data_IF_946577188608
#
_entry.id   IF_946577188608
#
_cell.length_a   1.000
_cell.length_b   1.000
_cell.length_c   1.000
_cell.angle_alpha   90.00
_cell.angle_beta   90.00
_cell.angle_gamma   90.00
#
_symmetry.space_group_name_H-M   'P 1'
#
loop_
_entity.id
_entity.type
_entity.pdbx_description
1 polymer ?
#
# COMPACT_ATOMS: atom_id res chain seq x y z
N UNK A 1 -2.49 -10.21 -35.93
CA UNK A 1 -1.74 -10.21 -34.95
C UNK A 1 -0.98 -11.31 -34.14
N UNK A 2 -2.12 -12.40 -34.39
CA UNK A 2 -1.58 -13.67 -33.51
C UNK A 2 -0.54 -14.35 -33.86
N UNK A 3 0.35 -14.20 -35.14
CA UNK A 3 0.94 -14.77 -36.11
C UNK A 3 2.18 -14.41 -35.78
N UNK A 4 2.52 -13.17 -35.27
CA UNK A 4 4.00 -12.57 -34.78
C UNK A 4 3.99 -13.20 -33.45
N UNK A 5 3.18 -13.41 -32.31
CA UNK A 5 3.60 -14.16 -30.87
C UNK A 5 3.97 -15.48 -31.03
N UNK A 6 2.97 -16.05 -31.65
CA UNK A 6 3.36 -17.20 -31.87
C UNK A 6 4.67 -17.68 -32.86
N UNK A 7 5.10 -17.00 -33.50
CA UNK A 7 6.17 -17.19 -34.14
C UNK A 7 7.81 -16.92 -32.82
N UNK A 8 7.07 -15.61 -32.20
CA UNK A 8 8.19 -15.28 -31.26
C UNK A 8 8.48 -16.10 -29.94
N UNK A 9 7.09 -16.83 -29.69
CA UNK A 9 6.89 -18.25 -28.59
C UNK A 9 7.57 -19.44 -29.37
N UNK A 10 7.84 -19.62 -30.69
CA UNK A 10 8.45 -21.05 -31.29
C UNK A 10 10.04 -20.38 -31.30
N UNK A 11 10.71 -19.13 -31.19
CA UNK A 11 12.13 -19.04 -31.47
C UNK A 11 12.29 -18.62 -30.38
N UNK A 12 11.67 -19.07 -29.00
CA UNK A 12 12.22 -19.41 -27.76
C UNK A 12 13.45 -20.31 -27.52
N UNK A 13 14.75 -20.08 -28.26
CA UNK A 13 15.92 -20.67 -28.37
C UNK A 13 16.25 -20.63 -26.78
N UNK A 14 17.56 -21.49 -26.80
CA UNK A 14 17.93 -21.97 -25.32
C UNK A 14 18.67 -20.85 -25.05
N UNK A 15 17.94 -19.96 -23.17
CA UNK A 15 18.58 -19.18 -22.64
C UNK A 15 20.09 -19.18 -22.59
N UNK A 16 20.62 -18.55 -23.38
CA UNK A 16 22.02 -18.23 -23.67
C UNK A 16 22.93 -17.47 -21.82
N UNK A 17 23.12 -18.59 -21.40
CA UNK A 17 23.39 -18.05 -19.57
C UNK A 17 25.22 -17.93 -20.49
N UNK A 18 25.84 -17.35 -19.50
CA UNK A 18 27.73 -17.15 -19.27
C UNK A 18 28.38 -18.27 -20.44
N UNK A 19 27.81 -19.42 -19.44
CA UNK A 19 28.37 -20.92 -19.70
C UNK A 19 28.25 -20.97 -21.10
N UNK A 20 26.69 -20.93 -21.64
CA UNK A 20 26.25 -21.99 -22.82
C UNK A 20 26.22 -20.44 -23.81
N UNK A 21 26.95 -19.46 -23.90
CA UNK A 21 26.57 -18.95 -25.05
C UNK A 21 27.79 -18.74 -25.89
N UNK A 22 27.31 -19.49 -27.45
CA UNK A 22 28.23 -19.50 -28.30
C UNK A 22 29.27 -18.54 -28.79
N UNK A 23 28.31 -17.05 -28.65
CA UNK A 23 28.85 -15.87 -28.78
C UNK A 23 29.55 -15.13 -27.95
N UNK A 24 30.66 -15.59 -27.76
CA UNK A 24 31.53 -15.08 -26.61
C UNK A 24 31.86 -13.35 -26.54
N UNK A 25 31.33 -12.32 -25.97
CA UNK A 25 32.33 -11.16 -25.97
C UNK A 25 33.47 -10.64 -26.23
N UNK A 26 33.93 -10.29 -27.37
CA UNK A 26 35.12 -9.74 -27.71
C UNK A 26 35.97 -9.28 -27.12
N UNK A 27 35.16 -7.93 -25.96
CA UNK A 27 35.52 -6.97 -25.60
C UNK A 27 34.93 -7.44 -24.12
N UNK A 28 35.60 -7.07 -23.23
CA UNK A 28 35.09 -6.82 -21.79
C UNK A 28 34.07 -5.61 -21.58
N UNK A 29 32.86 -5.73 -21.37
CA UNK A 29 32.00 -4.49 -20.92
C UNK A 29 32.09 -5.03 -19.06
N UNK A 30 32.38 -3.89 -18.53
CA UNK A 30 32.16 -2.25 -19.15
C UNK A 30 33.38 -1.55 -19.68
N UNK A 31 33.37 -0.19 -20.41
CA UNK A 31 34.53 -0.03 -20.69
C UNK A 31 35.38 0.81 -19.77
N UNK A 32 36.08 0.87 -19.21
CA UNK A 32 37.60 1.71 -18.08
C UNK A 32 36.89 2.95 -18.32
N UNK A 33 35.88 3.96 -17.89
CA UNK A 33 35.35 5.40 -18.81
C UNK A 33 36.63 5.63 -18.42
N UNK A 34 37.72 5.60 -17.45
CA UNK A 34 38.56 6.62 -16.79
C UNK A 34 39.70 7.30 -18.22
N UNK A 35 40.18 5.81 -19.17
CA UNK A 35 40.55 5.58 -19.94
C UNK A 35 40.11 5.99 -21.05
N UNK A 36 38.75 6.61 -21.30
CA UNK A 36 38.49 6.83 -22.27
C UNK A 36 38.78 8.69 -22.82
N UNK A 37 38.99 9.12 -23.98
CA UNK A 37 39.03 10.53 -23.94
C UNK A 37 37.69 11.09 -23.90
N UNK A 38 37.90 12.32 -23.19
CA UNK A 38 35.78 12.68 -22.62
C UNK A 38 34.91 13.06 -23.96
N UNK A 39 35.54 13.16 -25.18
CA UNK A 39 34.79 13.15 -26.19
C UNK A 39 33.97 11.75 -26.19
N UNK A 40 34.50 10.78 -25.80
CA UNK A 40 33.68 9.50 -26.27
C UNK A 40 33.10 9.51 -25.10
N UNK A 41 33.67 9.76 -23.56
CA UNK A 41 32.82 9.59 -22.35
C UNK A 41 31.48 10.54 -22.80
N UNK A 42 31.32 11.62 -22.84
CA UNK A 42 30.50 12.66 -23.25
C UNK A 42 28.91 11.87 -24.47
N UNK A 43 29.43 11.18 -25.20
CA UNK A 43 28.54 10.73 -25.87
C UNK A 43 27.61 9.32 -25.50
N UNK A 44 29.20 8.58 -24.42
CA UNK A 44 28.30 7.52 -23.69
C UNK A 44 27.52 8.15 -22.80
N UNK A 45 27.78 9.21 -22.11
CA UNK A 45 26.63 9.52 -20.92
C UNK A 45 25.36 9.92 -21.68
N UNK A 46 25.38 10.84 -22.97
CA UNK A 46 23.97 10.93 -23.96
C UNK A 46 23.38 10.30 -23.93
N UNK A 47 23.90 9.15 -24.87
CA UNK A 47 23.23 7.84 -25.11
C UNK A 47 22.68 6.95 -24.00
N UNK A 48 23.28 6.85 -22.51
CA UNK A 48 22.95 6.19 -21.39
C UNK A 48 21.54 7.01 -21.01
N UNK A 49 21.81 8.96 -20.73
CA UNK A 49 20.70 9.55 -20.69
C UNK A 49 19.26 9.37 -21.33
N UNK A 50 19.48 9.06 -22.42
CA UNK A 50 18.59 8.84 -23.69
C UNK A 50 17.58 7.71 -23.18
N UNK A 51 18.61 6.54 -23.34
CA UNK A 51 18.15 5.35 -23.15
C UNK A 51 17.40 5.04 -21.69
N UNK A 52 17.83 5.69 -20.81
CA UNK A 52 17.32 5.48 -19.04
C UNK A 52 15.89 6.42 -19.62
N UNK A 53 15.86 7.56 -20.05
CA UNK A 53 14.44 8.42 -20.33
C UNK A 53 13.55 7.09 -21.44
N UNK A 54 13.87 6.43 -22.07
CA UNK A 54 13.20 5.59 -22.73
C UNK A 54 12.60 4.33 -21.99
N UNK A 55 13.38 3.97 -21.00
CA UNK A 55 13.00 2.92 -20.00
C UNK A 55 12.12 3.65 -18.63
N UNK A 56 12.12 4.66 -18.82
CA UNK A 56 11.25 5.25 -17.82
C UNK A 56 10.25 5.55 -18.17
N UNK A 57 10.03 5.54 -19.45
CA UNK A 57 9.05 6.32 -19.94
C UNK A 57 7.83 5.18 -20.61
N UNK A 58 7.82 4.07 -20.26
CA UNK A 58 6.62 2.77 -20.09
C UNK A 58 5.91 3.20 -19.32
N UNK A 59 4.72 2.45 -20.10
CA UNK A 59 3.08 2.78 -20.22
C UNK A 59 2.66 2.71 -18.46
N UNK A 60 2.39 4.49 -17.99
CA UNK A 60 2.03 4.80 -17.22
C UNK A 60 0.59 4.06 -16.99
N UNK A 61 -0.30 4.39 -17.82
CA UNK A 61 -1.47 4.20 -17.93
C UNK A 61 -1.93 2.32 -17.03
N UNK A 62 -1.12 1.73 -17.56
CA UNK A 62 -1.49 -0.06 -17.16
C UNK A 62 -0.89 0.07 -15.54
N UNK A 63 -0.01 0.90 -14.88
CA UNK A 63 0.10 1.08 -13.26
C UNK A 63 -0.81 1.24 -13.10
N UNK A 64 -1.64 2.90 -13.49
CA UNK A 64 -2.60 3.62 -12.88
C UNK A 64 -3.65 2.44 -12.96
N UNK A 65 -4.55 1.42 -13.78
CA UNK A 65 -5.44 0.57 -14.29
C UNK A 65 -4.99 -0.74 -13.19
N UNK A 66 -3.85 -0.78 -12.81
CA UNK A 66 -3.46 -2.18 -11.98
C UNK A 66 -3.57 -1.33 -10.42
N UNK A 67 -3.63 -0.34 -10.13
CA UNK A 67 -3.76 0.05 -8.72
C UNK A 67 -4.91 0.47 -8.87
N UNK A 68 -5.71 0.99 -9.78
CA UNK A 68 -7.09 0.90 -9.29
C UNK A 68 -8.17 -0.19 -9.12
N UNK A 69 -7.23 -1.60 -9.62
CA UNK A 69 -7.87 -3.20 -10.00
C UNK A 69 -7.49 -3.28 -8.43
N UNK A 70 -6.55 -2.92 -7.65
CA UNK A 70 -6.30 -3.46 -6.48
C UNK A 70 -7.19 -2.40 -5.52
N UNK A 71 -7.02 -1.42 -5.30
CA UNK A 71 -7.98 -0.60 -4.91
C UNK A 71 -9.38 -0.91 -4.82
N UNK A 72 -9.55 -0.82 -6.44
CA UNK A 72 -10.95 -1.68 -6.28
C UNK A 72 -11.88 -2.68 -5.20
N UNK A 73 -10.75 -3.34 -5.68
CA UNK A 73 -10.64 -4.93 -4.61
C UNK A 73 -10.73 -4.51 -3.12
N UNK A 74 -9.53 -3.71 -2.89
CA UNK A 74 -9.70 -3.50 -1.23
C UNK A 74 -10.66 -3.19 -0.95
N UNK A 75 -11.18 -1.87 -2.03
CA UNK A 75 -12.56 -1.46 -1.52
C UNK A 75 -13.28 -2.30 -1.03
N UNK A 76 -13.72 -3.20 -1.83
CA UNK A 76 -14.92 -4.14 -1.92
C UNK A 76 -14.80 -5.02 -0.60
N UNK A 77 -13.10 -5.41 -0.53
CA UNK A 77 -13.03 -6.31 0.95
C UNK A 77 -13.59 -5.24 2.46
N UNK A 78 -13.03 -4.09 1.87
CA UNK A 78 -13.31 -3.41 3.42
C UNK A 78 -14.76 -3.00 3.25
N UNK A 79 -15.62 -2.77 2.52
CA UNK A 79 -16.93 -2.79 2.50
C UNK A 79 -17.57 -3.84 3.09
N UNK A 80 -17.35 -5.01 2.97
CA UNK A 80 -17.72 -6.13 3.17
C UNK A 80 -17.37 -6.67 4.68
N UNK A 81 -16.33 -5.97 5.01
CA UNK A 81 -15.77 -6.41 6.77
C UNK A 81 -16.62 -5.21 7.45
N UNK A 82 -16.50 -3.90 7.10
CA UNK A 82 -17.02 -2.97 8.08
C UNK A 82 -18.74 -2.22 7.73
N UNK A 83 -19.10 -2.61 6.82
CA UNK A 83 -20.19 -2.40 6.16
C UNK A 83 -21.22 -3.27 6.13
N UNK A 84 -21.12 -4.17 5.39
CA UNK A 84 -21.75 -5.15 4.87
C UNK A 84 -22.44 -5.96 6.48
N UNK A 85 -23.41 -5.92 6.51
CA UNK A 85 -24.68 -6.31 8.15
C UNK A 85 -24.81 -7.60 7.41
N UNK A 86 -24.37 -8.43 7.66
CA UNK A 86 -24.07 -10.12 7.56
C UNK A 86 -25.79 -10.52 8.14
N UNK A 87 -26.46 -9.73 9.19
CA UNK A 87 -28.23 -9.97 9.55
C UNK A 87 -28.62 -10.26 8.95
N UNK A 88 -28.56 -9.99 7.87
CA UNK A 88 -29.95 -10.37 6.98
C UNK A 88 -29.65 -12.12 6.48
N UNK A 89 -28.72 -12.45 6.26
CA UNK A 89 -28.86 -13.51 5.63
C UNK A 89 -28.52 -15.09 5.92
N UNK A 90 -28.59 -15.50 7.42
CA UNK A 90 -28.88 -16.49 8.28
C UNK A 90 -29.48 -16.31 9.59
N UNK A 91 -30.23 -15.68 10.00
CA UNK A 91 -31.33 -15.65 11.07
C UNK A 91 -30.13 -16.16 12.52
N UNK A 92 -29.09 -15.33 12.57
CA UNK A 92 -28.07 -15.99 13.71
C UNK A 92 -27.64 -14.18 13.96
N UNK A 93 -27.41 -13.92 14.86
CA UNK A 93 -27.63 -12.59 15.68
C UNK A 93 -25.90 -12.57 16.12
N UNK A 94 -25.26 -13.09 15.48
CA UNK A 94 -23.61 -13.40 15.60
C UNK A 94 -23.15 -13.04 14.22
N UNK A 95 -22.57 -11.69 14.73
CA UNK A 95 -21.73 -11.06 13.89
C UNK A 95 -20.47 -11.47 14.18
N UNK A 96 -20.38 -11.56 12.38
CA UNK A 96 -19.08 -12.53 12.44
C UNK A 96 -17.31 -11.13 12.43
N UNK A 97 -17.57 -10.38 12.27
CA UNK A 97 -17.19 -9.34 12.17
C UNK A 97 -16.61 -8.42 12.94
N UNK A 98 -17.43 -8.49 14.13
CA UNK A 98 -18.13 -7.04 14.96
C UNK A 98 -16.72 -6.84 15.81
N UNK A 99 -16.04 -8.31 16.48
CA UNK A 99 -14.21 -7.80 17.30
C UNK A 99 -13.77 -7.04 16.25
N UNK A 100 -13.51 -7.50 14.68
CA UNK A 100 -12.54 -6.76 13.97
C UNK A 100 -12.89 -5.06 13.96
N UNK A 101 -14.19 -5.22 13.69
CA UNK A 101 -14.82 -3.73 13.60
C UNK A 101 -14.49 -3.03 14.98
N UNK A 102 -14.46 -3.36 15.86
CA UNK A 102 -14.46 -2.81 17.14
C UNK A 102 -12.81 -2.45 17.47
N UNK A 103 -11.90 -3.59 17.11
CA UNK A 103 -10.80 -3.25 17.50
C UNK A 103 -9.96 -2.19 16.44
N UNK A 104 -10.61 -2.40 14.90
CA UNK A 104 -10.24 -1.06 14.09
C UNK A 104 -10.84 0.46 14.50
N UNK A 105 -11.99 -0.03 15.14
CA UNK A 105 -12.36 1.86 15.80
C UNK A 105 -11.76 2.15 16.83
N UNK A 106 -10.89 1.03 17.57
CA UNK A 106 -10.64 1.84 18.78
C UNK A 106 -8.96 2.24 18.17
N UNK A 107 -8.32 1.82 17.00
CA UNK A 107 -7.33 1.90 16.67
C UNK A 107 -7.25 3.44 16.05
N UNK A 108 -8.85 3.57 15.13
CA UNK A 108 -8.85 4.97 14.41
C UNK A 108 -9.26 6.05 15.55
N UNK A 109 -9.84 5.58 16.71
CA UNK A 109 -9.97 6.46 17.45
C UNK A 109 -8.67 6.60 18.46
N UNK A 110 -7.98 6.03 18.71
CA UNK A 110 -6.16 6.77 19.17
C UNK A 110 -5.70 7.12 18.25
N UNK A 111 -5.86 7.35 17.02
CA UNK A 111 -4.99 8.12 16.07
C UNK A 111 -5.99 9.53 16.10
N UNK A 112 -6.85 9.58 16.17
CA UNK A 112 -7.45 10.75 15.99
C UNK A 112 -7.83 11.26 17.19
N UNK A 113 -8.18 10.88 17.82
CA UNK A 113 -8.20 11.36 19.44
C UNK A 113 -6.97 11.37 20.58
N UNK A 114 -6.49 12.62 20.22
CA UNK A 114 -5.32 12.99 21.45
C UNK A 114 -5.96 13.31 22.54
N UNK A 115 -6.05 12.52 23.34
CA UNK A 115 -6.76 12.70 24.74
C UNK A 115 -5.29 13.36 25.74
N UNK A 116 -5.24 14.69 25.95
CA UNK A 116 -4.79 14.94 26.86
C UNK A 116 -5.34 14.53 28.23
N UNK A 117 -4.34 13.28 28.82
CA UNK A 117 -4.95 13.21 29.81
C UNK A 117 -5.51 14.58 31.37
N UNK A 118 -5.47 15.14 30.96
CA UNK A 118 -6.03 15.94 32.23
C UNK A 118 -6.29 15.54 33.28
N UNK A 119 -5.69 15.16 33.80
CA UNK A 119 -5.69 14.83 35.69
C UNK A 119 -6.19 16.28 35.97
N UNK A 120 -7.24 16.87 35.95
CA UNK A 120 -7.65 17.64 36.86
C UNK A 120 -7.67 17.06 38.57
N UNK A 121 -6.83 17.61 39.35
CA UNK A 121 -6.56 16.89 40.39
C UNK A 121 -7.84 16.77 41.27
N UNK A 122 -8.30 15.99 42.41
CA UNK A 122 -9.28 15.62 43.63
C UNK A 122 -9.59 16.83 44.02
N UNK A 123 -11.13 17.66 43.45
CA UNK A 123 -11.63 18.67 44.13
C UNK A 123 -11.88 18.12 44.78
N UNK A 124 -11.45 18.29 46.49
CA UNK A 124 -12.07 18.21 47.65
C UNK A 124 -13.49 18.61 47.69
N UNK A 125 -13.76 17.53 48.63
CA UNK A 125 -15.45 17.38 49.42
C UNK A 125 -15.79 18.33 49.60
N UNK A 126 -17.13 19.34 48.99
CA UNK A 126 -17.80 19.69 49.45
C UNK A 126 -19.64 19.20 50.57
N UNK A 127 -19.28 20.12 51.76
CA UNK A 127 -19.99 19.06 53.02
C UNK A 127 -21.58 18.67 52.80
N UNK A 128 -21.83 17.77 52.97
CA UNK A 128 -23.28 17.16 53.82
C UNK A 128 -23.90 18.07 53.87
N UNK A 129 -25.31 18.82 53.09
CA UNK A 129 -26.55 19.46 53.70
C UNK A 129 -27.41 18.57 54.32
N UNK A 130 -27.58 18.71 56.01
CA UNK A 130 -28.30 17.96 56.41
C UNK A 130 -29.78 17.94 56.11
N UNK A 131 -30.63 16.93 56.00
CA UNK A 131 -31.69 16.58 56.19
C UNK A 131 -32.74 17.41 56.94
N UNK A 132 -33.19 17.96 56.44
CA UNK A 132 -34.76 18.99 57.42
C UNK A 132 -36.06 18.80 57.21
N UNK A 133 -36.12 17.16 57.85
CA UNK A 133 -37.33 16.67 58.40
C UNK A 133 -37.93 17.34 59.73
N UNK A 134 -39.18 18.27 59.42
CA UNK A 134 -39.91 18.43 60.69
C UNK A 134 -41.01 19.48 60.08
N UNK A 135 -42.08 18.80 60.01
CA UNK A 135 -43.49 19.42 60.63
C UNK A 135 -43.95 20.29 59.41
N UNK A 136 -45.05 20.02 59.44
CA UNK A 136 -46.51 20.37 59.29
C UNK A 136 -47.23 20.52 57.67
N UNK A 137 -48.28 19.55 58.07
CA UNK A 137 -49.73 19.05 57.56
C UNK A 137 -51.04 18.72 58.24
N UNK A 138 -52.02 19.32 58.71
CA UNK A 138 -53.01 18.80 59.45
C UNK A 138 -53.40 17.43 58.95
#
# INVERSE_FOLDING_TARGET
>A
MLKASLRRLAEAGPKLTIHNNPYRAQKQWPPDFSKLHPKHQFRFERKYRRRSKLKWARPRWVKGVKLAAWGSSLSVLVYGVLFLDWDNMDGSDVKPFAEVRGWLRNQLSSIWTTSPSTQAPHRVSSPEEPSRDSTQTA
#
